data_IF_282733132117
#
_entry.id   IF_282733132117
#
_cell.length_a   1.000
_cell.length_b   1.000
_cell.length_c   1.000
_cell.angle_alpha   90.00
_cell.angle_beta   90.00
_cell.angle_gamma   90.00
#
_symmetry.space_group_name_H-M   'P 1'
#
loop_
_entity.id
_entity.type
_entity.pdbx_description
1 polymer ?
#
# COMPACT_ATOMS: atom_id res chain seq x y z
N UNK A 1 -15.78 11.20 -9.41
CA UNK A 1 -16.41 10.65 -11.06
C UNK A 1 -16.07 8.93 -10.95
N UNK A 2 -14.91 8.55 -11.24
CA UNK A 2 -14.02 6.99 -11.34
C UNK A 2 -14.33 6.09 -9.71
N UNK A 3 -14.61 6.80 -8.86
CA UNK A 3 -15.09 6.17 -7.78
C UNK A 3 -16.39 5.90 -7.87
N UNK A 4 -17.26 6.98 -8.28
CA UNK A 4 -18.81 7.05 -8.06
C UNK A 4 -19.53 5.71 -9.29
N UNK A 5 -18.64 5.25 -10.59
CA UNK A 5 -18.71 4.88 -11.22
C UNK A 5 -18.61 3.19 -11.03
N UNK A 6 -17.24 3.23 -10.18
CA UNK A 6 -17.52 1.61 -9.53
C UNK A 6 -18.38 1.29 -8.73
N UNK A 7 -18.70 2.04 -7.41
CA UNK A 7 -20.05 2.27 -6.73
C UNK A 7 -20.54 1.48 -7.58
N UNK A 8 -21.32 2.65 -8.68
CA UNK A 8 -22.38 2.51 -8.98
C UNK A 8 -22.86 0.31 -10.11
N UNK A 9 -21.11 0.52 -10.51
CA UNK A 9 -21.08 -1.09 -11.33
C UNK A 9 -21.17 -2.11 -10.17
N UNK A 10 -21.36 -1.80 -8.87
CA UNK A 10 -21.55 -2.96 -7.76
C UNK A 10 -19.91 -4.19 -7.86
N UNK A 11 -18.89 -3.37 -8.19
CA UNK A 11 -17.38 -4.10 -7.72
C UNK A 11 -17.74 -4.82 -6.76
N UNK A 12 -16.60 -5.72 -6.72
CA UNK A 12 -16.32 -6.94 -4.95
C UNK A 12 -15.81 -6.22 -4.29
N UNK A 13 -14.21 -5.66 -5.36
CA UNK A 13 -13.20 -4.98 -4.54
C UNK A 13 -12.74 -3.62 -5.36
N UNK A 14 -11.64 -3.11 -4.90
CA UNK A 14 -11.10 -1.56 -6.01
C UNK A 14 -9.66 -2.06 -5.39
N UNK A 15 -8.74 -1.84 -6.60
CA UNK A 15 -7.59 -1.88 -6.91
C UNK A 15 -6.67 -0.75 -7.30
N UNK A 16 -6.14 -0.10 -6.76
CA UNK A 16 -5.47 1.03 -6.82
C UNK A 16 -4.03 1.12 -7.25
N UNK A 17 -3.16 1.20 -8.40
CA UNK A 17 -1.63 0.94 -8.17
C UNK A 17 -1.02 2.41 -7.80
N UNK A 18 0.14 2.56 -7.53
CA UNK A 18 0.80 3.10 -7.31
C UNK A 18 0.79 4.90 -7.68
N UNK A 19 0.24 5.67 -7.30
CA UNK A 19 -0.25 6.98 -8.23
C UNK A 19 -0.61 8.20 -7.24
N UNK A 20 0.57 8.77 -7.30
CA UNK A 20 0.49 10.01 -6.61
C UNK A 20 -0.66 10.99 -6.73
N UNK A 21 -1.24 11.00 -7.90
CA UNK A 21 -2.29 11.69 -7.89
C UNK A 21 -3.59 11.19 -7.63
N UNK A 22 -3.81 10.10 -7.92
CA UNK A 22 -5.46 9.03 -6.72
C UNK A 22 -4.54 8.49 -4.99
N UNK A 23 -3.69 8.85 -4.45
CA UNK A 23 -3.34 8.86 -3.27
C UNK A 23 -3.52 10.17 -2.61
N UNK A 24 -3.50 11.52 -3.10
CA UNK A 24 -3.51 12.53 -2.78
C UNK A 24 -5.03 12.92 -2.67
N UNK A 25 -6.01 11.61 -3.82
CA UNK A 25 -7.57 12.14 -3.95
C UNK A 25 -8.54 11.71 -3.10
N UNK A 26 -7.34 10.43 -2.27
CA UNK A 26 -7.98 9.29 -1.23
C UNK A 26 -9.02 9.29 0.12
N UNK A 27 -7.95 10.77 0.61
CA UNK A 27 -9.03 11.30 1.95
C UNK A 27 -10.66 11.90 1.00
N UNK A 28 -10.63 12.03 0.02
CA UNK A 28 -11.88 12.99 -0.61
C UNK A 28 -12.65 11.50 -1.46
N UNK A 29 -12.35 10.19 -1.22
CA UNK A 29 -12.70 9.38 -2.12
C UNK A 29 -13.10 7.79 -1.07
N UNK A 30 -12.67 7.31 -0.12
CA UNK A 30 -12.31 6.74 0.80
C UNK A 30 -14.07 5.68 1.62
N UNK A 31 -14.64 7.13 1.91
CA UNK A 31 -15.62 6.97 2.61
C UNK A 31 -16.61 6.34 1.19
N UNK A 32 -16.66 6.36 0.58
CA UNK A 32 -17.71 6.34 -1.14
C UNK A 32 -17.61 4.98 -1.12
N UNK A 33 -16.15 4.47 -0.66
CA UNK A 33 -16.16 2.89 -1.17
C UNK A 33 -16.69 2.19 0.24
N UNK A 34 -16.34 2.82 1.47
CA UNK A 34 -16.99 2.30 2.99
C UNK A 34 -17.99 2.11 2.95
N UNK A 35 -18.70 3.64 2.77
CA UNK A 35 -20.00 3.66 2.64
C UNK A 35 -20.65 2.26 1.26
N UNK A 36 -20.64 1.56 0.27
CA UNK A 36 -20.61 0.71 -0.20
C UNK A 36 -20.10 -0.62 0.06
N UNK A 37 -19.63 -0.77 0.86
CA UNK A 37 -19.09 -1.96 1.86
C UNK A 37 -17.74 -2.80 0.85
N UNK A 38 -17.40 -1.96 -0.12
CA UNK A 38 -16.38 -2.07 -1.05
C UNK A 38 -14.80 -2.15 -0.83
N UNK A 39 -14.18 -2.84 -0.33
CA UNK A 39 -12.92 -3.15 0.30
C UNK A 39 -12.03 -1.96 -0.60
N UNK A 40 -11.02 -1.07 -0.73
CA UNK A 40 -9.88 -0.44 -1.01
C UNK A 40 -8.68 -0.75 -0.93
N UNK A 41 -8.04 -2.00 -1.87
CA UNK A 41 -6.45 -2.38 -1.68
C UNK A 41 -5.98 -1.85 -2.99
N UNK A 42 -4.84 -0.82 -2.49
CA UNK A 42 -3.61 -0.22 -2.93
C UNK A 42 -1.95 -0.86 -3.24
N UNK A 43 -1.91 -0.34 -3.79
CA UNK A 43 -0.05 -0.19 -4.18
C UNK A 43 1.38 -0.07 -3.52
N UNK A 44 0.59 0.68 -2.05
CA UNK A 44 1.26 1.18 -1.34
C UNK A 44 0.68 1.51 0.56
N UNK A 45 1.38 1.68 1.15
CA UNK A 45 0.57 2.16 2.52
C UNK A 45 0.16 3.56 2.61
N UNK A 46 1.01 4.52 1.98
CA UNK A 46 0.46 5.52 2.67
C UNK A 46 -1.31 5.60 2.06
N UNK A 47 -1.71 5.21 1.03
CA UNK A 47 -3.01 4.77 0.63
C UNK A 47 -4.00 4.34 2.26
N UNK A 48 -3.49 3.71 2.59
CA UNK A 48 -4.05 3.62 3.94
C UNK A 48 -3.71 3.97 4.81
N UNK A 49 -3.43 5.31 5.03
CA UNK A 49 -3.25 6.32 6.05
C UNK A 49 -4.00 7.51 5.08
N UNK A 50 -4.32 7.48 4.45
CA UNK A 50 -5.18 8.37 3.69
C UNK A 50 -6.72 7.07 3.57
N UNK A 51 -6.81 6.37 4.17
CA UNK A 51 -8.65 5.87 4.32
C UNK A 51 -8.74 4.42 3.91
N UNK A 52 -7.98 4.39 2.64
CA UNK A 52 -8.07 2.45 1.98
C UNK A 52 -7.70 1.63 2.81
N UNK A 53 -8.31 0.36 2.64
CA UNK A 53 -8.98 -0.57 3.34
C UNK A 53 -7.37 -1.20 3.66
N UNK A 54 -6.75 -1.46 2.39
CA UNK A 54 -5.16 -1.81 2.86
C UNK A 54 -4.03 -1.16 1.93
N UNK A 55 -3.52 -0.92 2.24
CA UNK A 55 -1.94 -1.07 1.20
C UNK A 55 -0.95 -1.79 1.09
N UNK A 56 -0.47 -2.63 0.09
CA UNK A 56 0.58 -3.57 -0.05
C UNK A 56 1.99 -2.68 -0.63
N UNK A 57 2.80 -2.61 0.13
CA UNK A 57 4.19 -1.59 -0.24
C UNK A 57 5.48 -2.34 -0.69
N UNK A 58 6.47 -1.39 -1.05
CA UNK A 58 7.65 -2.08 -0.96
C UNK A 58 8.43 -1.77 0.54
N UNK A 59 9.23 -2.75 1.32
CA UNK A 59 10.10 -2.26 2.00
C UNK A 59 11.52 -1.49 2.09
N UNK A 60 10.61 -0.22 1.80
CA UNK A 60 12.00 0.80 1.70
C UNK A 60 13.20 0.59 2.32
N UNK A 61 13.11 0.20 3.40
CA UNK A 61 14.75 -0.22 4.53
C UNK A 61 15.32 -1.65 3.57
N UNK A 62 14.63 -2.22 3.18
CA UNK A 62 14.82 -3.29 2.45
C UNK A 62 15.66 -3.14 0.91
N UNK A 63 14.52 -1.98 0.64
CA UNK A 63 14.92 -1.89 -1.04
C UNK A 63 16.17 -1.10 -1.09
N UNK A 64 16.45 0.00 0.11
CA UNK A 64 17.61 1.10 -0.03
C UNK A 64 19.10 -0.06 0.11
N UNK A 65 18.82 -1.02 0.84
CA UNK A 65 20.07 -1.71 1.47
C UNK A 65 20.26 -3.09 0.49
N UNK A 66 19.34 -3.08 -0.48
CA UNK A 66 19.91 -4.30 -1.24
C UNK A 66 20.42 -3.20 -2.68
N UNK A 67 19.64 -1.86 -2.80
CA UNK A 67 20.94 -0.85 -4.29
C UNK A 67 21.50 -0.78 -3.67
N UNK A 68 21.93 -0.32 -2.22
CA UNK A 68 23.17 0.13 -1.69
C UNK A 68 24.65 -1.59 -2.10
N UNK A 69 24.12 -2.62 -2.11
CA UNK A 69 24.98 -4.25 -2.06
C UNK A 69 25.19 -4.06 -3.56
N UNK A 70 23.83 -3.87 -4.45
CA UNK A 70 24.44 -4.13 -6.05
C UNK A 70 24.63 -2.68 -6.52
N UNK A 71 25.28 -1.75 -5.71
CA UNK A 71 26.35 -0.13 -6.05
C UNK A 71 27.46 -0.68 -5.68
N UNK A 72 27.95 -1.66 -4.49
CA UNK A 72 28.94 -1.76 -3.92
C UNK A 72 29.42 -2.89 -4.67
N UNK A 73 28.81 -4.30 -5.37
CA UNK A 73 29.30 -4.63 -6.56
C UNK A 73 29.55 -4.14 -7.77
N UNK A 74 29.42 -3.19 -7.96
CA UNK A 74 29.71 -2.41 -9.39
C UNK A 74 31.06 -1.56 -8.99
N UNK A 75 31.10 -1.12 -7.83
CA UNK A 75 31.89 -0.23 -7.47
C UNK A 75 33.13 -0.91 -7.09
N UNK A 76 32.94 -2.00 -5.97
CA UNK A 76 34.21 -2.86 -5.12
C UNK A 76 34.35 -4.57 -6.04
N UNK A 77 33.72 -5.21 -6.60
CA UNK A 77 34.03 -6.13 -7.10
C UNK A 77 33.88 -5.96 -8.72
N UNK A 78 33.39 -5.31 -9.39
CA UNK A 78 33.78 -4.87 -10.79
C UNK A 78 32.47 -5.72 -11.58
N UNK A 79 31.37 -5.64 -11.31
CA UNK A 79 30.12 -6.19 -11.56
C UNK A 79 29.44 -5.07 -12.59
N UNK A 80 29.92 -5.37 -14.00
CA UNK A 80 29.15 -4.39 -15.14
C UNK A 80 28.11 -4.22 -14.96
N UNK A 81 27.42 -2.19 -15.01
CA UNK A 81 26.49 -2.39 -14.82
C UNK A 81 25.32 -2.50 -16.06
N UNK A 82 26.23 -2.63 -17.13
CA UNK A 82 25.22 -3.19 -18.77
C UNK A 82 24.85 -4.79 -18.53
N UNK A 83 25.28 -5.51 -17.65
CA UNK A 83 25.01 -6.88 -17.74
C UNK A 83 24.30 -7.39 -16.41
N UNK A 84 24.80 -6.04 -15.60
CA UNK A 84 23.49 -6.52 -14.38
C UNK A 84 22.45 -6.67 -14.39
N UNK A 85 21.24 -7.38 -13.95
CA UNK A 85 20.15 -7.81 -14.08
C UNK A 85 19.40 -6.76 -13.20
N UNK A 86 18.18 -6.44 -13.74
CA UNK A 86 17.00 -5.72 -12.51
C UNK A 86 16.73 -6.42 -12.10
N UNK A 87 16.32 -6.29 -10.83
CA UNK A 87 16.10 -7.14 -9.38
C UNK A 87 14.71 -6.64 -8.74
N UNK A 88 13.62 -7.17 -8.67
CA UNK A 88 12.48 -7.26 -8.16
C UNK A 88 12.33 -7.97 -7.07
N UNK A 89 11.21 -6.34 -5.99
CA UNK A 89 10.70 -7.43 -4.68
C UNK A 89 10.03 -8.40 -4.53
N UNK A 90 10.15 -10.00 -3.64
CA UNK A 90 8.89 -10.11 -3.15
C UNK A 90 8.02 -10.09 -1.78
N UNK A 91 9.23 -9.15 -1.09
CA UNK A 91 9.15 -8.53 0.54
C UNK A 91 8.45 -7.02 0.62
N UNK A 92 7.15 -7.20 0.13
CA UNK A 92 6.08 -6.06 0.75
C UNK A 92 5.92 -5.86 2.45
N UNK A 93 5.51 -5.08 2.44
CA UNK A 93 4.55 -4.93 3.99
C UNK A 93 3.18 -4.58 3.68
N UNK A 94 2.31 -5.40 4.27
CA UNK A 94 1.21 -4.90 4.62
C UNK A 94 0.94 -4.31 5.10
N UNK A 95 0.22 -2.96 4.96
CA UNK A 95 -0.56 -2.03 5.71
C UNK A 95 -2.35 -1.99 5.75
N UNK A 96 -2.35 -2.02 7.26
CA UNK A 96 -4.43 -2.11 7.16
C UNK A 96 -5.00 -1.22 8.03
N UNK A 97 -5.60 -0.28 7.49
CA UNK A 97 -6.80 0.58 8.14
C UNK A 97 -7.31 0.21 8.99
N UNK A 98 -7.08 -0.02 10.46
CA UNK A 98 -7.93 -0.57 11.08
C UNK A 98 -9.40 -0.10 11.50
N UNK A 99 -9.57 1.39 11.41
CA UNK A 99 -10.65 1.91 11.30
C UNK A 99 -11.69 1.84 10.20
N UNK A 100 -11.24 1.73 9.35
CA UNK A 100 -11.45 1.40 7.42
C UNK A 100 -11.98 -0.62 7.81
N UNK A 101 -11.17 -1.12 8.42
CA UNK A 101 -11.50 -2.76 8.53
C UNK A 101 -12.75 -2.49 9.13
N UNK A 102 -12.77 -1.87 10.21
CA UNK A 102 -14.08 -2.12 11.45
C UNK A 102 -15.31 -1.81 10.74
N UNK A 103 -15.21 -0.61 10.04
CA UNK A 103 -16.13 -0.08 8.77
C UNK A 103 -16.85 -1.06 8.02
N UNK A 104 -16.16 -1.21 7.58
CA UNK A 104 -16.40 -2.26 6.47
C UNK A 104 -16.67 -4.04 6.98
N UNK A 105 -17.04 -4.09 8.48
CA UNK A 105 -17.28 -5.40 9.38
C UNK A 105 -16.55 -6.01 9.01
N UNK A 106 -14.97 -5.96 8.67
CA UNK A 106 -14.10 -7.00 9.03
C UNK A 106 -13.20 -7.07 10.67
N UNK A 107 -13.01 -8.31 11.02
CA UNK A 107 -12.04 -8.41 12.19
C UNK A 107 -10.69 -7.84 11.86
N UNK A 108 -10.06 -7.40 12.04
CA UNK A 108 -8.62 -7.30 12.21
C UNK A 108 -7.83 -8.13 11.84
N UNK A 109 -7.51 -8.74 13.20
CA UNK A 109 -6.88 -10.45 13.58
C UNK A 109 -6.74 -11.11 12.03
N UNK A 110 -8.47 -11.15 11.64
CA UNK A 110 -8.70 -12.19 10.64
C UNK A 110 -7.86 -11.96 9.61
N UNK A 111 -7.90 -10.57 9.19
CA UNK A 111 -7.44 -9.94 7.97
C UNK A 111 -5.49 -9.88 8.10
N UNK A 112 -5.12 -10.03 9.18
CA UNK A 112 -3.97 -9.90 9.35
C UNK A 112 -3.29 -11.20 9.05
N UNK A 113 -4.34 -12.13 9.59
CA UNK A 113 -3.56 -13.77 9.78
C UNK A 113 -3.91 -14.11 7.99
N UNK A 114 -4.74 -13.51 7.30
CA UNK A 114 -4.52 -13.77 5.56
C UNK A 114 -3.47 -13.58 5.12
N UNK A 115 -2.87 -12.02 5.81
CA UNK A 115 -2.19 -11.76 4.95
C UNK A 115 -0.59 -11.74 5.09
N UNK A 116 -0.51 -12.17 6.84
CA UNK A 116 0.80 -12.56 7.15
C UNK A 116 1.57 -13.73 6.05
N UNK A 117 1.10 -14.72 5.48
CA UNK A 117 1.89 -15.31 4.30
C UNK A 117 2.41 -15.27 3.42
N UNK A 118 1.61 -13.60 3.03
CA UNK A 118 2.21 -13.36 1.68
C UNK A 118 2.82 -12.14 1.79
N UNK A 119 3.56 -11.66 2.79
CA UNK A 119 4.18 -10.62 3.52
C UNK A 119 5.44 -10.39 4.69
N UNK A 120 6.23 -9.78 4.80
CA UNK A 120 7.37 -9.19 5.36
C UNK A 120 6.74 -9.06 6.86
N UNK A 121 5.37 -8.23 6.76
CA UNK A 121 5.26 -7.82 7.82
C UNK A 121 3.71 -7.37 7.73
N UNK A 122 2.84 -6.96 8.51
CA UNK A 122 1.52 -6.27 8.76
C UNK A 122 1.44 -5.59 9.51
N UNK A 123 1.46 -4.28 9.08
CA UNK A 123 1.62 -3.51 10.14
C UNK A 123 -0.22 -2.77 9.88
N UNK A 124 -0.40 -1.97 11.28
CA UNK A 124 -2.06 -1.24 11.68
C UNK A 124 -1.61 -0.15 11.91
N UNK A 125 -3.09 1.25 10.83
CA UNK A 125 -2.92 2.28 11.05
C UNK A 125 -4.01 2.83 10.95
N UNK A 126 -4.28 4.14 11.36
CA UNK A 126 -5.49 4.86 11.80
C UNK A 126 -5.55 6.15 10.41
N UNK A 127 -6.91 6.38 9.96
CA UNK A 127 -6.70 7.22 8.90
C UNK A 127 -6.07 8.74 9.50
N UNK A 128 -5.76 9.02 8.39
CA UNK A 128 -5.02 10.64 8.78
C UNK A 128 -6.28 11.73 8.74
N UNK A 129 -6.45 12.71 10.24
CA UNK A 129 -7.29 13.58 10.07
C UNK A 129 -7.93 14.41 9.19
N UNK A 130 -5.69 15.11 8.48
CA UNK A 130 -5.67 16.32 7.57
C UNK A 130 -4.30 16.13 6.74
N UNK A 131 -4.60 16.36 6.02
CA UNK A 131 -2.84 16.00 4.60
C UNK A 131 -1.95 16.72 5.15
N UNK A 132 -1.75 17.24 6.41
CA UNK A 132 -0.85 17.99 6.96
C UNK A 132 -0.28 16.76 7.97
N UNK A 133 -0.57 15.78 8.10
CA UNK A 133 -0.10 14.51 8.96
C UNK A 133 0.63 13.74 7.91
N UNK A 134 0.33 13.70 6.61
CA UNK A 134 0.98 13.22 5.53
C UNK A 134 2.34 13.04 5.31
N UNK A 135 2.49 14.62 6.10
CA UNK A 135 3.91 14.93 5.78
C UNK A 135 4.66 14.93 6.56
N UNK A 136 4.50 14.32 7.95
CA UNK A 136 5.12 13.86 9.24
C UNK A 136 5.53 12.75 9.05
N UNK A 137 5.45 11.75 8.45
CA UNK A 137 6.01 10.31 8.57
C UNK A 137 7.10 10.10 7.24
#
# INVERSE_FOLDING_TARGET
>A
LAADALVADGVDAVFTPTDNTIMTAELSIYEKFIDAGIPHYTGADSFALNGAFAGYGVDYANLGAKTADMVADILLNGADPATTPVETFDNGTATVNTETCEALGLDFETVKAAMEPLCTQVNEIVTAESFNELEAN
#
